data_IF_264140429314
#
_entry.id   IF_264140429314
#
_cell.length_a   1.000
_cell.length_b   1.000
_cell.length_c   1.000
_cell.angle_alpha   90.00
_cell.angle_beta   90.00
_cell.angle_gamma   90.00
#
_symmetry.space_group_name_H-M   'P 1'
#
loop_
_entity.id
_entity.type
_entity.pdbx_description
1 polymer ?
#
# COMPACT_ATOMS: atom_id res chain seq x y z
N UNK A 1 -15.23 -55.67 22.50
CA UNK A 1 -15.10 -55.42 24.05
C UNK A 1 -14.63 -54.01 24.51
N UNK A 2 -15.11 -53.40 25.11
CA UNK A 2 -14.84 -52.24 26.31
C UNK A 2 -13.87 -51.28 25.72
N UNK A 3 -14.39 -50.13 24.87
CA UNK A 3 -13.67 -48.12 25.08
C UNK A 3 -12.44 -48.45 25.76
N UNK A 4 -11.02 -47.42 25.36
CA UNK A 4 -10.37 -46.67 26.13
C UNK A 4 -10.62 -45.24 25.51
N UNK A 5 -10.92 -44.21 26.36
CA UNK A 5 -11.29 -43.41 25.62
C UNK A 5 -10.02 -42.21 26.29
N UNK A 6 -8.60 -41.98 25.96
CA UNK A 6 -7.95 -40.74 26.49
C UNK A 6 -7.69 -39.36 25.49
N UNK A 7 -8.62 -38.90 26.19
CA UNK A 7 -8.59 -37.11 26.14
C UNK A 7 -7.57 -36.97 26.52
N UNK A 8 -6.30 -36.43 25.83
CA UNK A 8 -5.70 -35.67 26.05
C UNK A 8 -5.60 -33.76 25.60
N UNK A 9 -6.13 -33.19 26.67
CA UNK A 9 -6.97 -32.01 26.80
C UNK A 9 -5.40 -31.11 27.04
N UNK A 10 -4.74 -30.36 26.38
CA UNK A 10 -3.46 -29.76 26.55
C UNK A 10 -4.13 -28.18 25.97
N UNK A 11 -4.31 -27.69 27.33
CA UNK A 11 -5.01 -26.29 27.43
C UNK A 11 -4.14 -25.43 27.59
N UNK A 12 -4.02 -24.40 27.00
CA UNK A 12 -3.24 -22.68 27.30
C UNK A 12 -1.47 -22.74 27.15
N UNK A 13 -1.28 -22.08 26.20
CA UNK A 13 -0.61 -20.59 27.16
C UNK A 13 -0.81 -19.29 25.82
N UNK A 14 -1.73 -18.29 26.19
CA UNK A 14 -1.80 -17.41 26.09
C UNK A 14 -0.41 -16.52 26.10
N UNK A 15 0.87 -15.92 25.35
CA UNK A 15 1.24 -15.28 25.19
C UNK A 15 0.97 -13.40 25.10
N UNK A 16 0.34 -13.22 26.55
CA UNK A 16 0.08 -11.81 26.65
C UNK A 16 1.37 -10.70 26.81
N UNK A 17 2.01 -10.35 25.89
CA UNK A 17 3.24 -9.14 26.18
C UNK A 17 2.37 -7.73 26.45
N UNK A 18 2.25 -8.33 27.53
CA UNK A 18 2.09 -6.30 28.16
C UNK A 18 3.21 -5.73 28.56
N UNK A 19 3.01 -4.42 28.19
CA UNK A 19 4.55 -3.50 28.23
C UNK A 19 5.07 -3.11 29.57
N UNK A 20 5.74 -2.50 30.03
CA UNK A 20 6.51 -1.57 30.61
C UNK A 20 7.21 -2.09 31.74
N UNK A 21 9.02 -1.21 31.72
CA UNK A 21 9.59 -1.53 33.31
C UNK A 21 10.70 -0.76 33.04
N UNK A 22 11.01 0.69 32.93
CA UNK A 22 11.96 1.48 32.85
C UNK A 22 12.16 2.90 33.31
N UNK A 23 12.54 2.89 34.65
CA UNK A 23 12.03 4.31 35.07
C UNK A 23 13.01 5.68 34.55
N UNK A 24 12.44 6.56 35.23
CA UNK A 24 12.81 7.99 35.15
C UNK A 24 14.03 8.42 35.08
N UNK A 25 14.58 9.23 34.29
CA UNK A 25 15.72 10.39 35.12
C UNK A 25 15.21 11.48 33.86
N UNK A 26 14.81 13.02 34.76
CA UNK A 26 14.87 14.62 34.69
C UNK A 26 16.43 14.97 34.13
N UNK A 27 16.32 15.55 32.76
CA UNK A 27 16.92 17.07 33.13
C UNK A 27 16.62 17.56 31.66
N UNK A 28 16.16 18.62 32.28
CA UNK A 28 15.57 20.06 31.87
C UNK A 28 16.56 21.07 31.18
N UNK A 29 17.00 21.66 30.18
CA UNK A 29 17.11 22.85 29.57
C UNK A 29 16.84 23.12 28.19
N UNK A 30 16.33 23.65 28.49
CA UNK A 30 15.49 25.17 27.66
C UNK A 30 16.28 25.18 26.84
N UNK A 31 15.43 26.62 26.11
CA UNK A 31 16.34 27.36 24.79
C UNK A 31 16.03 27.49 23.70
N UNK A 32 14.76 27.21 23.05
CA UNK A 32 14.25 28.67 22.39
C UNK A 32 15.22 29.33 20.62
N UNK A 33 14.17 29.11 20.13
CA UNK A 33 13.96 30.21 18.87
C UNK A 33 15.40 30.59 17.61
N UNK A 34 14.49 29.84 16.18
CA UNK A 34 14.46 30.83 15.40
C UNK A 34 13.66 29.88 14.10
N UNK A 35 12.83 31.35 14.13
CA UNK A 35 11.85 31.44 13.40
C UNK A 35 12.50 31.20 11.72
N UNK A 36 12.82 30.95 10.95
CA UNK A 36 12.88 31.34 9.14
C UNK A 36 11.92 30.79 8.46
N UNK A 37 10.62 32.12 8.20
CA UNK A 37 10.23 31.51 6.59
C UNK A 37 11.09 31.66 5.72
N UNK A 38 11.18 30.51 4.78
CA UNK A 38 11.14 31.02 3.28
C UNK A 38 10.23 30.13 2.34
N UNK A 39 9.53 30.51 1.99
CA UNK A 39 8.65 29.98 0.64
C UNK A 39 9.20 31.25 -0.13
N UNK A 40 9.47 30.57 -1.34
CA UNK A 40 9.74 30.71 -2.85
C UNK A 40 10.38 29.49 -4.05
N UNK A 41 9.02 28.99 -4.40
CA UNK A 41 9.00 29.45 -5.75
C UNK A 41 9.70 28.71 -6.64
N UNK A 42 8.96 27.35 -7.18
CA UNK A 42 9.13 27.18 -8.86
C UNK A 42 7.95 26.69 -9.54
N UNK A 43 7.45 28.10 -9.61
CA UNK A 43 6.42 28.24 -11.09
C UNK A 43 7.34 27.48 -12.23
N UNK A 44 7.31 26.30 -12.60
CA UNK A 44 7.87 26.23 -14.03
C UNK A 44 6.32 25.80 -15.41
N UNK A 45 5.81 26.78 -15.09
CA UNK A 45 4.46 26.73 -16.14
C UNK A 45 5.32 26.21 -17.86
N UNK A 46 4.97 25.01 -18.02
CA UNK A 46 4.62 24.85 -19.43
C UNK A 46 3.63 23.58 -19.78
N UNK A 47 2.64 24.22 -19.83
CA UNK A 47 1.54 23.95 -20.39
C UNK A 47 1.92 23.33 -21.46
N UNK A 48 1.93 22.26 -21.92
CA UNK A 48 1.70 21.15 -23.01
C UNK A 48 1.06 20.21 -22.41
N UNK A 49 -0.13 20.10 -21.84
CA UNK A 49 -1.26 19.26 -21.94
C UNK A 49 -1.65 18.77 -22.75
N UNK A 50 -1.04 18.33 -24.27
CA UNK A 50 -1.47 17.45 -24.97
C UNK A 50 -1.19 16.40 -25.07
N UNK A 51 -1.34 15.83 -23.92
CA UNK A 51 -1.46 13.96 -23.97
C UNK A 51 -3.31 13.30 -23.80
N UNK A 52 -4.22 14.37 -24.69
CA UNK A 52 -5.04 13.26 -25.53
C UNK A 52 -4.80 12.06 -25.72
N UNK A 53 -4.40 11.50 -25.30
CA UNK A 53 -3.89 9.68 -25.11
C UNK A 53 -5.64 9.39 -24.80
N UNK A 54 -6.68 9.26 -25.10
CA UNK A 54 -7.59 8.02 -25.05
C UNK A 54 -8.44 7.42 -24.05
N UNK A 55 -9.27 8.16 -23.11
CA UNK A 55 -10.19 7.57 -22.34
C UNK A 55 -9.78 6.92 -20.85
N UNK A 56 -8.98 7.61 -20.18
CA UNK A 56 -8.18 6.86 -19.14
C UNK A 56 -8.38 7.61 -18.14
N UNK A 57 -7.89 7.17 -16.67
CA UNK A 57 -7.52 7.88 -15.36
C UNK A 57 -6.59 9.25 -15.71
N UNK A 58 -6.83 10.40 -15.36
CA UNK A 58 -6.19 11.42 -14.59
C UNK A 58 -4.30 10.98 -14.36
N UNK A 59 -3.24 11.51 -15.65
CA UNK A 59 -2.09 10.55 -15.17
C UNK A 59 -1.62 10.83 -13.83
N UNK A 60 -1.60 11.72 -12.94
CA UNK A 60 -1.37 11.82 -11.57
C UNK A 60 -1.81 10.68 -10.79
N UNK A 61 -3.41 9.77 -11.28
CA UNK A 61 -3.64 8.75 -10.86
C UNK A 61 -3.09 7.30 -10.80
N UNK A 62 -3.03 7.28 -12.46
CA UNK A 62 -1.99 5.98 -12.75
C UNK A 62 -0.28 6.06 -12.00
N UNK A 63 0.26 7.20 -12.10
CA UNK A 63 1.39 7.50 -11.82
C UNK A 63 1.43 6.99 -10.11
N UNK A 64 0.34 7.72 -9.06
CA UNK A 64 0.30 7.34 -7.90
C UNK A 64 -0.41 5.93 -7.89
N UNK A 65 -1.08 5.23 -8.61
CA UNK A 65 -0.51 3.87 -8.59
C UNK A 65 0.30 3.03 -8.70
N UNK A 66 0.69 3.32 -9.79
CA UNK A 66 2.37 2.56 -9.99
C UNK A 66 2.77 2.69 -9.03
N UNK A 67 2.96 3.90 -8.17
CA UNK A 67 3.98 3.90 -7.28
C UNK A 67 3.45 3.17 -6.00
N UNK A 68 2.53 3.25 -5.73
CA UNK A 68 1.78 2.15 -4.48
C UNK A 68 2.45 1.13 -5.21
N UNK A 69 1.61 0.32 -5.95
CA UNK A 69 1.74 -1.08 -6.22
C UNK A 69 2.80 -1.49 -6.34
N UNK A 70 3.80 -1.03 -7.21
CA UNK A 70 5.92 -1.27 -7.32
C UNK A 70 6.38 -1.43 -5.43
N UNK A 71 5.78 -0.35 -4.60
CA UNK A 71 6.39 -0.21 -3.60
C UNK A 71 5.85 -1.42 -3.04
N UNK A 72 4.07 -1.79 -3.16
CA UNK A 72 3.45 -2.99 -2.03
C UNK A 72 4.46 -4.58 -2.94
N UNK A 73 5.07 -4.55 -3.31
CA UNK A 73 5.57 -5.65 -4.71
C UNK A 73 6.84 -5.81 -4.10
N UNK A 74 8.02 -4.92 -3.50
CA UNK A 74 8.90 -4.92 -3.57
C UNK A 74 9.65 -5.68 -2.55
N UNK A 75 10.70 -6.56 -3.24
CA UNK A 75 10.94 -7.92 -2.48
C UNK A 75 10.40 -8.99 -2.20
N UNK A 76 9.40 -9.17 -3.16
CA UNK A 76 9.36 -10.29 -4.13
C UNK A 76 9.93 -10.39 -5.31
N UNK A 77 11.21 -11.62 -5.43
CA UNK A 77 11.88 -11.87 -6.33
C UNK A 77 11.64 -12.62 -7.31
N UNK A 78 10.34 -13.06 -7.31
CA UNK A 78 9.51 -13.55 -8.52
C UNK A 78 8.80 -12.85 -9.08
N UNK A 79 8.76 -11.56 -9.06
CA UNK A 79 7.39 -10.88 -10.05
C UNK A 79 7.96 -9.48 -10.38
N UNK A 80 7.97 -9.04 -11.35
CA UNK A 80 8.87 -7.62 -12.47
C UNK A 80 7.32 -6.79 -12.01
N UNK A 81 7.85 -6.21 -10.95
CA UNK A 81 6.85 -5.09 -10.29
C UNK A 81 6.04 -4.31 -10.83
N UNK A 82 7.30 -3.75 -11.99
CA UNK A 82 6.45 -2.55 -13.03
C UNK A 82 5.54 -3.63 -13.70
N UNK A 83 5.80 -4.20 -14.70
CA UNK A 83 5.27 -5.28 -15.66
C UNK A 83 3.57 -5.73 -14.59
N UNK A 84 3.96 -5.83 -13.91
CA UNK A 84 2.58 -6.49 -12.96
C UNK A 84 1.66 -5.69 -12.53
N UNK A 85 2.53 -4.51 -12.38
CA UNK A 85 1.71 -3.24 -11.64
C UNK A 85 0.92 -2.44 -12.92
N UNK A 86 1.43 -2.44 -14.00
CA UNK A 86 1.19 -1.85 -15.30
C UNK A 86 0.24 -2.57 -15.78
N UNK A 87 0.33 -3.76 -15.66
CA UNK A 87 -1.19 -4.89 -16.46
C UNK A 87 -2.19 -4.77 -15.49
N UNK A 88 -2.16 -4.91 -13.93
CA UNK A 88 -3.08 -4.56 -13.10
C UNK A 88 -3.79 -2.83 -13.05
N UNK A 89 -3.22 -2.03 -13.60
CA UNK A 89 -3.47 -0.57 -13.62
C UNK A 89 -4.64 -0.43 -15.32
N UNK A 90 -4.14 -1.44 -15.89
CA UNK A 90 -4.87 -1.55 -17.38
C UNK A 90 -6.15 -2.15 -16.84
N UNK A 91 -6.02 -3.00 -16.17
CA UNK A 91 -7.03 -3.77 -15.91
C UNK A 91 -8.51 -3.23 -15.07
N UNK A 92 -7.91 -2.40 -14.16
CA UNK A 92 -8.25 -1.79 -13.15
C UNK A 92 -9.34 -0.33 -13.77
N UNK A 93 -8.47 0.53 -14.95
CA UNK A 93 -9.01 1.35 -15.57
C UNK A 93 -10.22 0.89 -16.80
N UNK A 94 -9.97 -0.54 -17.14
CA UNK A 94 -10.99 -0.67 -17.61
C UNK A 94 -11.90 -0.94 -17.02
N UNK A 95 -12.33 -1.64 -15.82
CA UNK A 95 -13.00 -1.94 -15.11
C UNK A 95 -13.60 -0.97 -14.50
N UNK A 96 -13.35 0.19 -14.05
CA UNK A 96 -13.93 1.35 -13.47
C UNK A 96 -12.80 2.41 -14.07
N UNK A 97 -13.58 3.13 -15.28
CA UNK A 97 -12.94 3.79 -16.57
C UNK A 97 -12.81 5.77 -15.39
N UNK A 98 -13.69 5.83 -14.20
CA UNK A 98 -13.66 6.57 -13.51
C UNK A 98 -12.74 6.35 -11.98
N UNK A 99 -11.46 6.92 -11.98
CA UNK A 99 -10.57 6.70 -10.34
C UNK A 99 -11.06 6.45 -8.85
N UNK A 100 -12.53 7.31 -8.76
CA UNK A 100 -12.54 7.47 -7.52
C UNK A 100 -13.68 6.31 -7.29
N UNK A 101 -14.40 5.34 -8.41
CA UNK A 101 -15.00 4.10 -8.39
C UNK A 101 -13.93 3.07 -8.08
N UNK A 102 -12.89 3.29 -8.03
CA UNK A 102 -11.90 2.10 -7.93
C UNK A 102 -11.73 1.95 -6.41
N UNK A 103 -12.07 2.68 -5.79
CA UNK A 103 -11.97 2.63 -4.09
C UNK A 103 -13.15 1.10 -3.70
N UNK A 104 -14.13 0.65 -4.73
CA UNK A 104 -14.99 -0.08 -4.74
C UNK A 104 -14.02 -1.30 -5.44
N UNK A 105 -12.98 -1.52 -5.50
CA UNK A 105 -12.54 -2.71 -5.99
C UNK A 105 -12.87 -4.02 -5.22
N UNK A 106 -13.41 -4.68 -5.97
CA UNK A 106 -13.82 -6.15 -5.13
C UNK A 106 -12.51 -7.00 -5.02
N UNK A 107 -12.48 -7.65 -3.89
CA UNK A 107 -11.34 -8.34 -3.58
C UNK A 107 -10.91 -9.57 -4.56
N UNK A 108 -12.27 -10.16 -4.80
CA UNK A 108 -12.29 -11.42 -5.70
C UNK A 108 -11.52 -11.01 -6.54
N UNK A 109 -12.21 -9.94 -7.35
CA UNK A 109 -11.91 -9.79 -8.42
C UNK A 109 -10.20 -9.70 -8.85
N UNK A 110 -9.57 -8.05 -7.70
CA UNK A 110 -8.44 -8.10 -7.92
C UNK A 110 -7.51 -9.02 -8.01
N UNK A 111 -7.81 -10.39 -6.98
CA UNK A 111 -6.68 -11.60 -6.76
C UNK A 111 -7.11 -12.14 -8.56
N UNK A 112 -8.53 -12.20 -9.18
CA UNK A 112 -8.41 -13.13 -9.62
C UNK A 112 -7.64 -12.41 -10.99
N UNK A 113 -7.53 -11.05 -11.21
CA UNK A 113 -6.76 -10.35 -12.38
C UNK A 113 -5.35 -10.39 -11.77
N UNK A 114 -4.93 -10.51 -10.65
CA UNK A 114 -3.58 -10.57 -10.20
C UNK A 114 -2.56 -11.93 -10.92
N UNK A 115 -3.50 -13.01 -10.56
CA UNK A 115 -3.08 -13.99 -11.15
C UNK A 115 -2.61 -14.04 -12.74
N UNK A 116 -3.85 -13.61 -13.49
CA UNK A 116 -3.11 -13.15 -14.88
C UNK A 116 -1.95 -12.90 -14.69
N UNK A 117 -1.96 -11.45 -14.67
CA UNK A 117 -1.16 -10.57 -14.92
C UNK A 117 0.27 -11.06 -14.25
N UNK A 118 0.19 -11.87 -12.98
CA UNK A 118 1.50 -12.97 -13.14
C UNK A 118 1.74 -13.87 -14.04
N UNK A 119 1.24 -14.11 -15.04
CA UNK A 119 1.22 -14.73 -16.23
C UNK A 119 0.88 -16.78 -15.59
N UNK A 120 0.31 -16.62 -14.43
CA UNK A 120 -0.53 -17.83 -14.11
C UNK A 120 -1.69 -18.35 -14.29
#
# INVERSE_FOLDING_TARGET
MKKVKTLLLVALTSFAIASCGGEEKKDEKKDEKKTEAKNEDHEGDDHADDHSTSGGWPQVQQDAFMTNCVDGVKGTPEINGEEYCSCMLEKVMEKYPNAADAINLDRSWMQAEAVKCLGQ
#
